data_IF_869822745784
#
_entry.id   IF_869822745784
#
_cell.length_a   1.000
_cell.length_b   1.000
_cell.length_c   1.000
_cell.angle_alpha   90.00
_cell.angle_beta   90.00
_cell.angle_gamma   90.00
#
_symmetry.space_group_name_H-M   'P 1'
#
loop_
_entity.id
_entity.type
_entity.pdbx_description
1 polymer ?
#
# COMPACT_ATOMS: atom_id res chain seq x y z
N UNK A 1 -55.19 49.73 -22.60
CA UNK A 1 -56.74 49.09 -22.05
C UNK A 1 -56.80 48.00 -21.76
N UNK A 2 -56.90 47.90 -20.18
CA UNK A 2 -58.10 47.32 -19.27
C UNK A 2 -58.65 46.40 -20.10
N UNK A 3 -59.24 45.52 -19.43
CA UNK A 3 -59.45 45.59 -17.62
C UNK A 3 -59.05 44.28 -16.69
N UNK A 4 -59.12 44.30 -15.41
CA UNK A 4 -59.59 43.67 -14.50
C UNK A 4 -61.40 42.74 -14.11
N UNK A 5 -61.29 41.89 -13.86
CA UNK A 5 -62.04 41.21 -12.79
C UNK A 5 -62.30 40.05 -12.27
N UNK A 6 -61.99 39.62 -11.27
CA UNK A 6 -62.85 40.07 -9.76
C UNK A 6 -63.87 38.85 -9.43
N UNK A 7 -64.22 37.88 -8.37
CA UNK A 7 -64.99 37.67 -7.70
C UNK A 7 -65.05 36.52 -7.85
N UNK A 8 -65.55 35.04 -6.49
CA UNK A 8 -65.42 35.58 -4.92
C UNK A 8 -66.86 34.58 -4.54
N UNK A 9 -65.73 34.09 -3.81
CA UNK A 9 -66.49 33.32 -2.06
C UNK A 9 -67.83 32.10 -2.03
N UNK A 10 -67.53 31.49 -1.60
CA UNK A 10 -68.37 31.23 -0.53
C UNK A 10 -68.58 28.77 -0.63
N UNK A 11 -68.35 28.54 0.64
CA UNK A 11 -67.72 28.38 2.37
C UNK A 11 -68.62 27.19 2.56
N UNK A 12 -67.35 26.76 3.97
CA UNK A 12 -67.60 25.77 4.83
C UNK A 12 -67.08 24.51 4.33
N UNK A 13 -66.61 23.37 5.25
CA UNK A 13 -66.04 23.05 6.85
C UNK A 13 -65.12 22.45 7.04
N UNK A 14 -64.60 22.10 7.97
CA UNK A 14 -64.35 22.81 9.09
C UNK A 14 -62.90 21.88 10.30
N UNK A 15 -62.34 22.75 11.39
CA UNK A 15 -61.48 21.96 12.40
C UNK A 15 -60.33 20.86 11.86
N UNK A 16 -58.90 21.01 12.78
CA UNK A 16 -58.39 21.70 13.93
C UNK A 16 -57.18 21.86 13.82
N UNK A 17 -56.35 22.62 13.88
CA UNK A 17 -55.60 23.44 14.75
C UNK A 17 -54.64 22.47 15.93
N UNK A 18 -52.98 22.59 15.98
CA UNK A 18 -52.55 23.46 15.86
C UNK A 18 -51.12 23.40 15.57
N UNK A 19 -50.15 24.48 15.78
CA UNK A 19 -49.03 24.92 14.97
C UNK A 19 -48.01 24.74 16.26
N UNK A 20 -46.29 24.80 15.81
CA UNK A 20 -45.18 24.61 16.28
C UNK A 20 -44.41 25.97 17.37
N UNK A 21 -43.22 26.26 17.38
CA UNK A 21 -42.05 25.37 17.05
C UNK A 21 -40.78 25.33 18.23
N UNK A 22 -39.54 24.98 18.60
CA UNK A 22 -38.10 25.25 17.53
C UNK A 22 -37.44 24.52 17.59
N UNK A 23 -35.97 24.91 17.29
CA UNK A 23 -34.52 24.94 16.51
C UNK A 23 -33.35 24.28 17.95
N UNK A 24 -32.77 22.92 17.37
CA UNK A 24 -30.95 23.19 17.39
C UNK A 24 -30.37 23.60 18.53
N UNK A 25 -29.45 22.63 19.54
CA UNK A 25 -28.39 22.09 18.84
C UNK A 25 -28.01 20.51 19.22
N UNK A 26 -26.92 20.13 18.44
CA UNK A 26 -25.76 19.28 18.49
C UNK A 26 -25.60 18.65 20.08
N UNK A 27 -25.49 17.27 20.44
CA UNK A 27 -24.22 16.60 20.95
C UNK A 27 -24.32 14.85 20.61
N UNK A 28 -23.10 14.68 20.55
CA UNK A 28 -22.26 13.15 20.73
C UNK A 28 -23.07 12.77 22.43
N UNK A 29 -23.87 10.94 21.44
CA UNK A 29 -23.67 10.30 22.81
C UNK A 29 -23.10 8.81 22.10
N UNK A 30 -22.22 8.63 22.33
CA UNK A 30 -21.83 6.85 22.81
C UNK A 30 -22.63 6.59 23.95
N UNK A 31 -23.62 5.41 23.47
CA UNK A 31 -24.41 4.82 24.08
C UNK A 31 -23.75 3.51 24.18
N UNK A 32 -23.18 2.78 24.93
CA UNK A 32 -22.52 1.27 24.56
C UNK A 32 -23.90 0.35 25.48
N UNK A 33 -24.32 -0.19 24.82
CA UNK A 33 -25.26 -1.36 24.97
C UNK A 33 -24.30 -2.61 25.36
N UNK A 34 -24.20 -2.63 26.85
CA UNK A 34 -23.59 -4.08 27.12
C UNK A 34 -24.05 -5.26 26.88
N UNK A 35 -25.20 -5.24 26.53
CA UNK A 35 -26.11 -6.67 26.66
C UNK A 35 -26.02 -7.43 25.01
N UNK A 36 -25.76 -8.49 25.02
CA UNK A 36 -25.25 -9.07 23.61
C UNK A 36 -27.14 -9.37 23.21
N UNK A 37 -27.20 -8.83 22.01
CA UNK A 37 -28.53 -9.17 21.68
C UNK A 37 -28.47 -11.02 20.89
N UNK A 38 -29.85 -10.95 21.69
CA UNK A 38 -30.19 -12.70 21.68
C UNK A 38 -29.42 -13.33 19.57
N UNK A 39 -29.82 -12.75 18.81
CA UNK A 39 -29.15 -12.72 17.62
C UNK A 39 -27.46 -13.08 17.75
N UNK A 40 -26.84 -12.16 18.39
CA UNK A 40 -24.92 -12.87 18.78
C UNK A 40 -24.77 -14.06 19.21
N UNK A 41 -25.76 -14.88 19.45
CA UNK A 41 -26.04 -16.50 19.90
C UNK A 41 -26.18 -17.13 18.63
N UNK A 42 -27.10 -16.63 17.74
CA UNK A 42 -27.22 -16.85 16.59
C UNK A 42 -25.99 -16.95 15.48
N UNK A 43 -25.51 -15.83 15.23
CA UNK A 43 -23.94 -16.00 14.27
C UNK A 43 -22.80 -16.45 15.40
N UNK A 44 -22.65 -17.95 15.07
CA UNK A 44 -21.46 -18.52 14.87
C UNK A 44 -20.39 -17.65 14.17
N UNK A 45 -19.33 -17.82 14.74
CA UNK A 45 -18.14 -16.59 14.17
C UNK A 45 -18.34 -17.67 12.48
N UNK A 46 -18.84 -16.93 11.69
CA UNK A 46 -19.23 -17.15 10.16
C UNK A 46 -17.53 -16.64 9.70
N UNK A 47 -16.90 -17.51 9.40
CA UNK A 47 -15.63 -17.43 8.83
C UNK A 47 -16.64 -17.43 7.02
N UNK A 48 -16.48 -16.38 6.89
CA UNK A 48 -16.85 -15.90 5.30
C UNK A 48 -15.72 -16.71 4.30
N UNK A 49 -16.41 -17.84 3.51
CA UNK A 49 -15.33 -18.29 2.64
C UNK A 49 -14.80 -17.69 1.39
N UNK A 50 -15.28 -16.41 1.43
CA UNK A 50 -14.87 -15.54 0.54
C UNK A 50 -14.25 -13.85 1.30
N UNK A 51 -14.14 -13.55 2.09
CA UNK A 51 -13.56 -13.13 2.99
C UNK A 51 -11.54 -13.82 2.72
N UNK A 52 -10.96 -13.59 1.93
CA UNK A 52 -9.77 -13.15 1.74
C UNK A 52 -8.99 -13.42 3.66
N UNK A 53 -8.37 -14.21 3.58
CA UNK A 53 -7.16 -14.23 5.02
C UNK A 53 -6.59 -13.19 5.06
N UNK A 54 -7.17 -12.93 6.24
CA UNK A 54 -6.70 -10.85 6.46
C UNK A 54 -5.18 -11.01 6.46
N UNK A 55 -4.25 -11.36 5.50
CA UNK A 55 -2.86 -10.81 5.80
C UNK A 55 -2.87 -9.24 5.85
N UNK A 56 -1.99 -8.93 6.55
CA UNK A 56 -1.53 -7.80 6.33
C UNK A 56 -1.25 -7.07 5.52
N UNK A 57 -1.14 -6.18 4.91
CA UNK A 57 -1.13 -5.57 3.05
C UNK A 57 0.31 -5.19 3.16
N UNK A 58 1.15 -5.74 2.53
CA UNK A 58 2.81 -5.30 2.48
C UNK A 58 2.56 -3.78 2.61
N UNK A 59 3.82 -3.22 2.54
CA UNK A 59 4.43 -1.66 2.84
C UNK A 59 4.02 -1.09 0.95
N UNK A 60 4.47 -1.99 0.09
CA UNK A 60 3.84 -2.30 -1.44
C UNK A 60 2.45 -2.20 -1.37
N UNK A 61 2.00 -3.28 -1.23
CA UNK A 61 -0.26 -2.75 -0.99
C UNK A 61 -0.50 -1.89 -0.07
N UNK A 62 -0.11 -1.55 0.87
CA UNK A 62 -0.69 -0.26 1.08
C UNK A 62 -0.07 0.87 0.70
N UNK A 63 1.00 0.85 0.29
CA UNK A 63 1.74 2.34 -0.64
C UNK A 63 0.55 2.69 -2.29
N UNK A 64 0.80 1.53 -2.89
CA UNK A 64 -0.28 1.25 -4.33
C UNK A 64 -1.54 1.25 -4.18
N UNK A 65 -2.47 1.05 -3.03
CA UNK A 65 -3.95 1.22 -2.71
C UNK A 65 -4.45 2.46 -2.19
N UNK A 66 -3.05 3.51 -1.81
CA UNK A 66 -3.22 4.91 -1.99
C UNK A 66 -2.50 5.79 -2.91
N UNK A 67 -2.53 5.03 -4.22
CA UNK A 67 -1.96 5.92 -5.08
C UNK A 67 -0.81 6.50 -4.98
N UNK A 68 0.20 6.75 -3.64
CA UNK A 68 1.50 7.07 -3.51
C UNK A 68 2.86 6.65 -5.08
N UNK A 69 2.04 5.09 -5.33
CA UNK A 69 3.05 4.64 -6.48
C UNK A 69 2.16 5.20 -7.77
N UNK A 70 2.97 6.05 -8.65
CA UNK A 70 1.88 6.90 -9.86
C UNK A 70 1.62 5.88 -10.69
N UNK A 71 1.71 4.70 -10.45
CA UNK A 71 1.15 3.83 -11.95
C UNK A 71 0.10 2.76 -11.52
N UNK A 72 -0.52 2.43 -12.51
CA UNK A 72 -1.68 1.48 -12.69
C UNK A 72 -1.73 0.54 -13.80
N UNK A 73 -2.09 -0.52 -13.16
CA UNK A 73 -2.39 -1.91 -13.77
C UNK A 73 -3.82 -1.72 -14.98
N UNK A 74 -3.23 -1.29 -16.34
CA UNK A 74 -4.04 -1.49 -16.88
C UNK A 74 -4.35 -3.06 -17.30
N UNK A 75 -5.99 -3.34 -17.23
CA UNK A 75 -5.66 -4.81 -17.26
C UNK A 75 -6.57 -5.43 -18.56
N UNK A 76 -5.45 -5.37 -19.82
CA UNK A 76 -6.35 -5.80 -21.22
C UNK A 76 -6.29 -7.22 -21.61
N UNK A 77 -7.42 -7.23 -21.98
CA UNK A 77 -7.98 -9.03 -22.29
C UNK A 77 -6.47 -10.35 -23.07
N UNK A 78 -5.81 -9.53 -23.80
CA UNK A 78 -4.22 -10.41 -23.58
C UNK A 78 -3.47 -9.99 -23.29
N UNK A 79 -3.30 -8.46 -22.95
CA UNK A 79 -1.35 -7.75 -22.31
C UNK A 79 -2.18 -6.93 -21.30
N UNK A 80 -1.22 -7.00 -20.00
CA UNK A 80 -1.38 -6.46 -19.57
C UNK A 80 -0.35 -5.35 -19.17
N UNK A 81 -0.44 -3.96 -19.09
CA UNK A 81 0.13 -2.78 -19.23
C UNK A 81 0.13 -1.91 -17.83
N UNK A 82 1.24 -1.17 -18.06
CA UNK A 82 1.40 -0.29 -16.68
C UNK A 82 1.02 1.06 -17.31
N UNK A 83 -0.16 1.40 -16.93
CA UNK A 83 -0.01 3.11 -17.14
C UNK A 83 0.70 3.77 -15.62
N UNK A 84 1.28 4.84 -16.42
CA UNK A 84 2.15 5.60 -15.56
C UNK A 84 1.34 7.06 -15.43
N UNK A 85 0.88 7.56 -14.02
CA UNK A 85 0.08 8.76 -13.90
C UNK A 85 1.29 10.01 -13.55
N UNK A 86 2.54 9.72 -13.90
CA UNK A 86 3.84 10.67 -13.77
C UNK A 86 4.75 9.76 -14.41
N UNK A 87 5.95 10.72 -15.33
CA UNK A 87 6.65 9.76 -15.88
C UNK A 87 7.75 8.70 -15.06
N UNK A 88 8.34 7.96 -14.92
CA UNK A 88 9.31 7.46 -14.52
C UNK A 88 10.49 8.07 -13.89
N UNK A 89 10.81 8.85 -14.54
CA UNK A 89 12.54 10.22 -14.64
C UNK A 89 11.98 11.39 -14.00
N UNK A 90 10.92 11.97 -13.56
CA UNK A 90 10.24 12.69 -12.67
C UNK A 90 9.36 12.46 -11.40
N UNK A 91 9.92 11.01 -10.91
CA UNK A 91 9.05 10.25 -9.76
C UNK A 91 10.80 10.27 -8.65
N UNK A 92 10.34 11.39 -7.40
CA UNK A 92 11.58 11.11 -6.30
C UNK A 92 11.33 9.57 -6.03
N UNK A 93 12.87 8.82 -6.53
CA UNK A 93 12.82 7.31 -5.85
C UNK A 93 13.14 6.99 -4.33
N UNK A 94 12.78 8.12 -3.88
CA UNK A 94 13.30 7.70 -2.46
C UNK A 94 11.90 8.21 -1.91
N UNK A 95 10.62 7.78 -1.05
CA UNK A 95 10.94 6.08 -0.43
C UNK A 95 10.45 4.86 -1.60
N UNK A 96 10.20 5.29 -2.57
CA UNK A 96 9.50 4.67 -3.42
C UNK A 96 10.28 3.07 -4.28
N UNK A 97 11.92 3.36 -3.56
CA UNK A 97 12.54 2.38 -4.35
C UNK A 97 13.03 1.51 -3.12
N UNK A 98 12.80 1.65 -1.98
CA UNK A 98 12.95 0.76 -0.43
C UNK A 98 11.66 0.02 -0.34
N UNK A 99 10.58 0.64 -0.69
CA UNK A 99 8.94 0.33 -0.52
C UNK A 99 8.74 -0.63 -1.77
N UNK A 100 9.14 -1.03 -2.80
CA UNK A 100 9.25 -1.96 -3.95
C UNK A 100 10.03 -2.87 -4.13
N UNK A 101 11.41 -2.61 -3.58
CA UNK A 101 12.57 -3.58 -2.69
C UNK A 101 12.61 -4.07 -1.36
N UNK A 102 10.99 -4.32 -0.57
CA UNK A 102 10.18 -4.71 0.55
C UNK A 102 10.47 -6.22 0.10
N UNK A 103 11.58 -6.87 1.29
CA UNK A 103 12.21 -8.57 0.93
C UNK A 103 10.38 -9.10 1.24
N UNK A 104 9.65 -9.45 0.78
CA UNK A 104 8.84 -10.85 1.11
C UNK A 104 9.06 -11.85 1.46
N UNK A 105 8.32 -12.39 2.43
CA UNK A 105 8.28 -13.88 2.88
C UNK A 105 8.36 -14.70 2.27
N UNK A 106 7.41 -14.74 0.88
CA UNK A 106 7.51 -15.62 -0.16
C UNK A 106 8.77 -16.05 -0.82
N UNK A 107 9.31 -17.00 -0.80
CA UNK A 107 10.63 -17.43 -1.84
C UNK A 107 10.68 -16.75 -2.79
N UNK A 108 9.15 -16.97 -3.74
CA UNK A 108 9.66 -16.67 -5.16
C UNK A 108 9.73 -15.20 -5.49
N UNK A 109 8.81 -14.56 -4.62
CA UNK A 109 8.49 -13.42 -4.73
C UNK A 109 10.28 -12.94 -4.20
N UNK A 110 10.47 -13.25 -3.15
CA UNK A 110 11.78 -12.92 -3.15
C UNK A 110 12.96 -13.27 -3.91
N UNK A 111 13.12 -14.13 -4.55
CA UNK A 111 14.14 -14.21 -5.41
C UNK A 111 14.02 -13.23 -7.04
N UNK A 112 12.65 -13.17 -7.07
CA UNK A 112 12.68 -11.66 -8.42
C UNK A 112 13.02 -10.82 -8.01
N UNK A 113 12.92 -10.53 -6.67
CA UNK A 113 12.67 -8.83 -6.26
C UNK A 113 14.28 -8.80 -6.21
N UNK A 114 15.08 -9.78 -5.44
CA UNK A 114 16.63 -10.16 -5.12
C UNK A 114 16.89 -9.88 -6.54
N UNK A 115 16.92 -10.83 -7.77
CA UNK A 115 17.25 -10.32 -9.00
C UNK A 115 17.09 -9.06 -9.67
N UNK A 116 15.90 -8.84 -9.29
CA UNK A 116 15.72 -7.33 -9.98
C UNK A 116 16.47 -5.89 -9.28
N UNK A 117 16.60 -6.49 -8.40
CA UNK A 117 17.85 -5.28 -7.74
C UNK A 117 18.95 -5.46 -8.09
N UNK A 118 19.61 -6.56 -8.57
CA UNK A 118 21.00 -6.42 -9.10
C UNK A 118 20.49 -5.73 -10.78
N UNK A 119 19.38 -6.36 -11.87
CA UNK A 119 19.93 -5.40 -12.81
C UNK A 119 19.62 -4.18 -12.12
N UNK A 120 18.77 -3.96 -11.20
CA UNK A 120 19.18 -2.10 -11.10
C UNK A 120 20.54 -1.84 -10.16
N UNK A 121 21.19 -2.80 -9.68
CA UNK A 121 22.47 -2.20 -9.32
C UNK A 121 23.34 -1.77 -10.44
N UNK A 122 23.14 -2.84 -11.50
CA UNK A 122 24.29 -2.79 -13.27
C UNK A 122 23.60 -1.46 -13.53
N UNK A 123 22.23 -0.89 -14.02
CA UNK A 123 22.15 0.57 -14.36
C UNK A 123 22.22 1.40 -13.87
N UNK A 124 22.31 1.57 -12.49
CA UNK A 124 22.50 2.81 -11.35
C UNK A 124 23.60 2.65 -11.04
N UNK A 125 24.21 1.72 -10.87
CA UNK A 125 25.77 1.44 -10.79
C UNK A 125 26.02 2.55 -9.09
N UNK A 126 27.44 2.99 -8.67
CA UNK A 126 27.74 3.74 -7.35
C UNK A 126 26.58 4.43 -6.95
N UNK A 127 25.15 4.72 -7.58
CA UNK A 127 24.49 6.01 -7.75
C UNK A 127 23.46 5.15 -6.13
N UNK A 128 23.83 3.88 -6.83
CA UNK A 128 22.74 3.35 -5.38
C UNK A 128 22.87 3.07 -4.12
N UNK A 129 24.57 3.35 -3.78
CA UNK A 129 25.39 3.34 -2.63
C UNK A 129 24.28 4.16 -1.33
N UNK A 130 23.63 5.25 -1.64
CA UNK A 130 22.86 5.60 -1.06
C UNK A 130 21.81 5.38 -0.13
N UNK A 131 21.00 4.57 -1.25
CA UNK A 131 19.98 3.14 -0.21
C UNK A 131 20.03 1.94 0.00
N UNK A 132 21.81 1.38 -0.49
CA UNK A 132 22.22 -0.07 0.14
C UNK A 132 22.10 -0.16 1.25
N UNK A 133 22.40 0.83 1.83
CA UNK A 133 22.12 0.40 3.65
C UNK A 133 20.99 -0.02 4.19
N UNK A 134 19.85 0.41 3.29
CA UNK A 134 18.27 0.08 3.81
C UNK A 134 18.24 -1.09 3.22
N UNK A 135 17.96 -1.37 2.33
CA UNK A 135 18.31 -2.48 1.57
C UNK A 135 18.87 -4.30 1.85
N UNK A 136 20.17 -3.78 1.99
CA UNK A 136 20.95 -4.64 2.89
C UNK A 136 20.48 -4.68 4.07
N UNK A 137 19.93 -4.24 4.72
CA UNK A 137 19.04 -3.96 6.18
C UNK A 137 17.69 -5.39 6.14
N UNK A 138 17.65 -5.37 5.03
CA UNK A 138 15.86 -6.42 4.64
C UNK A 138 16.73 -7.36 3.99
N UNK A 139 17.87 -7.45 3.38
CA UNK A 139 18.35 -8.52 2.85
C UNK A 139 19.04 -9.64 3.83
N UNK A 140 19.72 -8.95 4.70
CA UNK A 140 20.87 -10.09 5.96
C UNK A 140 19.71 -10.63 6.99
N UNK A 141 18.45 -10.22 7.17
CA UNK A 141 17.73 -11.44 7.93
C UNK A 141 17.33 -12.43 7.21
N UNK A 142 17.36 -12.75 5.95
CA UNK A 142 17.08 -13.75 4.76
C UNK A 142 18.59 -14.51 4.72
N UNK A 143 19.76 -13.96 5.04
CA UNK A 143 20.77 -14.62 4.56
C UNK A 143 21.29 -16.36 5.77
N UNK A 144 20.25 -15.85 6.54
CA UNK A 144 20.23 -16.71 7.95
C UNK A 144 19.32 -18.32 7.09
N UNK A 145 18.37 -18.08 5.90
CA UNK A 145 17.86 -19.18 5.67
C UNK A 145 18.81 -20.25 4.64
N UNK A 146 19.14 -21.27 5.13
CA UNK A 146 20.07 -22.13 4.12
C UNK A 146 20.15 -22.09 2.92
N UNK A 147 18.56 -22.31 2.54
CA UNK A 147 18.08 -22.09 1.26
C UNK A 147 18.40 -21.03 -0.20
N UNK A 148 18.80 -19.42 0.62
CA UNK A 148 19.14 -17.99 -0.53
C UNK A 148 20.16 -18.12 -0.43
N UNK A 149 20.99 -18.74 0.95
CA UNK A 149 22.36 -17.91 1.36
C UNK A 149 23.38 -17.79 0.13
N UNK A 150 23.07 -19.20 -1.02
CA UNK A 150 24.02 -18.88 -2.01
C UNK A 150 23.58 -17.65 -2.83
N UNK A 151 22.63 -17.52 -3.57
CA UNK A 151 21.82 -16.62 -4.49
C UNK A 151 21.47 -15.19 -3.68
N UNK A 152 21.98 -15.21 -2.60
CA UNK A 152 21.89 -13.89 -1.67
C UNK A 152 23.14 -13.34 -1.47
N UNK A 153 24.05 -14.15 -1.78
CA UNK A 153 25.95 -14.56 -1.78
C UNK A 153 26.88 -13.81 -3.20
N UNK A 154 26.09 -14.35 -4.50
CA UNK A 154 26.04 -13.90 -5.65
C UNK A 154 25.48 -12.73 -6.04
N UNK A 155 24.68 -12.64 -5.61
CA UNK A 155 23.74 -10.99 -5.56
C UNK A 155 24.65 -9.95 -5.16
N UNK A 156 24.89 -10.57 -3.88
CA UNK A 156 25.83 -9.09 -2.86
C UNK A 156 27.17 -8.88 -3.73
N UNK A 157 27.79 -10.04 -4.65
CA UNK A 157 28.97 -9.74 -4.92
C UNK A 157 28.94 -8.99 -6.26
N UNK A 158 27.88 -8.90 -7.31
CA UNK A 158 27.02 -8.64 -8.13
C UNK A 158 26.92 -7.10 -7.99
N UNK A 159 26.16 -6.75 -7.12
CA UNK A 159 26.25 -5.39 -6.37
C UNK A 159 27.53 -4.95 -5.87
N UNK A 160 28.30 -5.83 -5.36
CA UNK A 160 29.24 -5.40 -5.07
C UNK A 160 30.38 -4.87 -5.96
N UNK A 161 30.42 -5.34 -7.83
CA UNK A 161 30.89 -5.46 -8.84
C UNK A 161 30.39 -3.55 -9.27
N UNK A 162 29.32 -3.69 -9.03
CA UNK A 162 28.52 -2.45 -10.00
C UNK A 162 28.30 -1.33 -9.16
N UNK A 163 28.51 -1.40 -7.58
CA UNK A 163 28.50 -0.16 -6.63
C UNK A 163 30.07 0.20 -6.69
N UNK A 164 30.76 -0.29 -6.79
CA UNK A 164 32.52 -0.03 -6.95
C UNK A 164 33.38 -0.05 -5.44
N UNK A 165 34.25 0.45 -5.09
CA UNK A 165 34.75 0.13 -3.86
C UNK A 165 34.11 1.03 -2.49
N UNK A 166 33.17 1.48 -2.25
CA UNK A 166 32.44 2.00 -1.53
C UNK A 166 31.25 1.19 -0.90
N UNK A 167 30.66 0.49 -2.00
CA UNK A 167 29.66 -0.72 -1.93
C UNK A 167 30.26 -1.71 -0.82
N UNK A 168 31.32 -2.40 -0.34
CA UNK A 168 32.05 -3.18 -0.06
C UNK A 168 32.24 -2.55 1.31
N UNK A 169 32.42 -1.56 1.88
CA UNK A 169 32.12 -0.90 2.69
C UNK A 169 30.83 -0.99 3.62
N UNK A 170 29.78 -0.39 2.92
CA UNK A 170 28.93 -0.41 3.40
C UNK A 170 28.18 -2.27 3.27
N UNK A 171 28.63 -3.09 2.38
CA UNK A 171 27.99 -4.67 2.46
C UNK A 171 28.82 -4.92 4.17
N UNK A 172 29.92 -4.90 4.06
CA UNK A 172 30.67 -5.54 5.36
C UNK A 172 30.10 -4.77 6.53
N UNK A 173 29.46 -4.05 6.64
CA UNK A 173 29.20 -3.12 7.32
C UNK A 173 27.40 -3.61 8.06
N UNK A 174 26.74 -3.86 7.07
CA UNK A 174 25.89 -4.78 7.63
C UNK A 174 25.13 -6.05 7.13
N UNK A 175 26.48 -6.61 6.67
CA UNK A 175 26.86 -8.28 7.05
C UNK A 175 28.27 -8.52 7.10
N UNK A 176 28.67 -8.59 8.35
CA UNK A 176 29.77 -8.95 8.61
C UNK A 176 30.44 -10.22 8.33
N UNK A 177 29.82 -11.21 7.84
CA UNK A 177 30.10 -12.77 7.46
C UNK A 177 30.25 -12.52 5.97
N UNK A 178 29.96 -11.47 5.41
CA UNK A 178 30.17 -11.53 4.03
C UNK A 178 31.67 -11.13 3.35
N UNK A 179 31.99 -12.63 2.68
CA UNK A 179 33.19 -12.08 2.00
C UNK A 179 33.41 -12.41 0.24
N UNK A 180 33.87 -11.11 0.24
CA UNK A 180 33.95 -10.58 -0.98
C UNK A 180 34.87 -11.78 -2.00
N UNK A 181 34.72 -12.54 -2.74
CA UNK A 181 35.59 -13.36 -3.95
C UNK A 181 35.93 -12.01 -5.12
N UNK A 182 35.46 -11.09 -5.17
CA UNK A 182 36.09 -10.50 -6.16
C UNK A 182 37.27 -10.07 -6.02
N UNK A 183 38.66 -10.42 -6.62
CA UNK A 183 39.79 -10.50 -6.91
C UNK A 183 40.57 -9.89 -7.65
#
# INVERSE_FOLDING_TARGET
MSSSSRGGIRSASQRTKATPPPSIPSSTNRASSSHPRPSDKLNPKTIDPFAEPRRSPSAFSAVYSRGGIPCRLVHGSVKHNLQWERLPETIPFDPLLITLAEVHSDGSVFERGLNALVQLSSVVGPSLNIHLKQLLTSISKRLMEKTYKEQITAALQEMEQYGGKESLGIIKSKIPTYCSTCN
#
